data_IF_650371461266
#
_entry.id   IF_650371461266
#
_cell.length_a   1.000
_cell.length_b   1.000
_cell.length_c   1.000
_cell.angle_alpha   90.00
_cell.angle_beta   90.00
_cell.angle_gamma   90.00
#
_symmetry.space_group_name_H-M   'P 1'
#
loop_
_entity.id
_entity.type
_entity.pdbx_description
1 polymer ?
#
# COMPACT_ATOMS: atom_id res chain seq x y z
N UNK A 1 -36.59 46.17 12.05
CA UNK A 1 -36.14 46.25 13.22
C UNK A 1 -34.39 45.88 13.41
N UNK A 2 -33.72 45.84 12.44
CA UNK A 2 -32.56 45.05 11.89
C UNK A 2 -31.44 47.10 11.85
N UNK A 3 -32.35 48.10 11.14
CA UNK A 3 -31.13 48.64 10.90
C UNK A 3 -30.75 49.83 11.84
N UNK A 4 -32.28 49.85 13.08
CA UNK A 4 -31.89 50.85 13.94
C UNK A 4 -30.66 50.16 14.74
N UNK A 5 -30.14 48.94 14.67
CA UNK A 5 -28.80 48.35 15.59
C UNK A 5 -27.91 48.69 14.85
N UNK A 6 -27.38 48.97 13.89
CA UNK A 6 -26.58 49.21 13.58
C UNK A 6 -25.92 50.65 13.19
N UNK A 7 -27.08 51.98 13.40
CA UNK A 7 -26.67 53.14 14.08
C UNK A 7 -25.89 53.27 15.45
N UNK A 8 -26.80 52.95 16.17
CA UNK A 8 -26.88 53.08 17.53
C UNK A 8 -25.11 52.40 17.80
N UNK A 9 -24.71 51.06 17.11
CA UNK A 9 -23.68 50.42 16.99
C UNK A 9 -22.04 51.30 16.42
N UNK A 10 -22.20 52.24 15.80
CA UNK A 10 -21.21 53.05 15.02
C UNK A 10 -21.20 54.32 15.33
N UNK A 11 -22.45 55.09 16.54
CA UNK A 11 -22.05 55.53 18.06
C UNK A 11 -21.38 55.75 18.61
N UNK A 12 -21.67 54.20 19.22
CA UNK A 12 -20.49 53.38 20.13
C UNK A 12 -19.57 53.34 19.95
N UNK A 13 -19.11 53.26 18.70
CA UNK A 13 -17.75 52.88 17.93
C UNK A 13 -17.09 53.65 17.88
N UNK A 14 -17.64 55.36 17.43
CA UNK A 14 -17.04 56.47 16.94
C UNK A 14 -17.03 57.18 19.23
N UNK A 15 -17.79 57.21 19.55
CA UNK A 15 -17.76 57.27 21.12
C UNK A 15 -15.65 56.57 21.95
N UNK A 16 -16.56 55.42 21.34
CA UNK A 16 -14.90 54.23 21.69
C UNK A 16 -13.61 54.86 21.21
N UNK A 17 -13.65 55.13 19.97
CA UNK A 17 -12.46 55.56 19.24
C UNK A 17 -12.07 57.08 19.73
N UNK A 18 -12.43 58.37 19.77
CA UNK A 18 -12.94 59.33 20.13
C UNK A 18 -12.38 59.44 22.01
N UNK A 19 -12.58 57.99 22.70
CA UNK A 19 -12.39 57.93 24.01
C UNK A 19 -10.64 57.59 24.25
N UNK A 20 -10.53 56.36 23.36
CA UNK A 20 -9.15 56.29 23.47
C UNK A 20 -8.13 56.38 22.38
N UNK A 21 -8.46 57.98 21.77
CA UNK A 21 -7.64 58.34 20.45
C UNK A 21 -6.34 58.66 21.15
N UNK A 22 -6.27 59.07 22.51
CA UNK A 22 -4.93 59.87 23.13
C UNK A 22 -4.24 58.18 23.77
N UNK A 23 -4.96 57.80 24.53
CA UNK A 23 -3.92 56.48 24.62
C UNK A 23 -3.43 55.48 23.70
N UNK A 24 -3.92 55.44 22.52
CA UNK A 24 -3.86 54.73 21.14
C UNK A 24 -2.40 55.43 20.62
N UNK A 25 -2.94 56.69 20.69
CA UNK A 25 -1.78 57.98 20.24
C UNK A 25 -0.04 56.90 20.71
N UNK A 26 -0.57 57.48 22.10
CA UNK A 26 0.61 57.24 23.06
C UNK A 26 1.12 55.58 23.26
N UNK A 27 0.48 54.60 22.98
CA UNK A 27 0.53 53.14 22.71
C UNK A 27 1.29 52.94 21.32
N UNK A 28 0.82 53.61 20.36
CA UNK A 28 1.86 53.67 19.22
C UNK A 28 2.80 54.37 19.23
N UNK A 29 3.30 55.78 19.56
CA UNK A 29 4.23 56.36 20.04
C UNK A 29 5.80 55.46 20.71
N UNK A 30 4.71 54.75 21.98
CA UNK A 30 5.93 53.79 22.50
C UNK A 30 5.92 53.06 21.70
N UNK A 31 5.58 51.93 20.87
CA UNK A 31 5.53 51.03 19.52
C UNK A 31 6.88 51.68 18.91
N UNK A 32 6.59 52.94 18.14
CA UNK A 32 7.69 53.57 17.18
C UNK A 32 9.19 53.78 18.10
N UNK A 33 8.84 53.86 19.41
CA UNK A 33 9.95 54.45 20.49
C UNK A 33 10.81 53.40 20.77
N UNK A 34 10.31 52.12 20.29
CA UNK A 34 10.60 50.64 21.15
C UNK A 34 11.19 49.90 19.74
N UNK A 35 10.46 50.37 18.46
CA UNK A 35 11.05 50.03 17.40
C UNK A 35 12.46 51.28 16.87
N UNK A 36 12.61 51.79 17.15
CA UNK A 36 13.54 52.98 16.82
C UNK A 36 14.47 52.72 18.01
N UNK A 37 14.35 52.08 19.03
CA UNK A 37 15.44 51.78 20.27
C UNK A 37 15.90 50.43 19.47
N UNK A 38 15.28 49.57 19.09
CA UNK A 38 15.64 48.37 18.28
C UNK A 38 16.80 48.61 16.88
N UNK A 39 16.10 48.86 16.11
CA UNK A 39 16.62 50.09 15.38
C UNK A 39 17.97 50.71 15.21
N UNK A 40 18.07 50.95 16.57
CA UNK A 40 19.22 52.31 17.28
C UNK A 40 20.05 50.80 18.10
N UNK A 41 19.76 50.01 18.65
CA UNK A 41 20.80 49.11 19.59
C UNK A 41 21.01 48.05 18.22
N UNK A 42 20.25 47.87 17.08
CA UNK A 42 20.79 47.42 15.84
C UNK A 42 21.84 47.98 15.05
N UNK A 43 21.82 49.32 15.40
CA UNK A 43 22.55 49.93 14.61
C UNK A 43 24.19 50.38 15.13
N UNK A 44 23.97 50.15 16.48
CA UNK A 44 25.01 50.48 17.51
C UNK A 44 25.97 49.08 17.40
N UNK A 45 25.42 47.90 17.44
CA UNK A 45 26.05 47.23 17.17
C UNK A 45 26.31 46.48 16.16
N UNK A 46 25.87 46.70 14.64
CA UNK A 46 25.62 46.82 13.45
C UNK A 46 26.85 48.31 12.94
N UNK A 47 27.06 48.60 13.81
CA UNK A 47 28.04 50.58 13.27
C UNK A 47 29.24 50.00 12.49
N UNK A 48 29.58 48.58 12.61
CA UNK A 48 30.51 47.91 11.49
C UNK A 48 30.40 47.99 10.24
N UNK A 49 29.38 47.76 9.66
CA UNK A 49 28.03 47.11 8.80
C UNK A 49 28.42 48.22 7.56
N UNK A 50 27.91 48.92 8.47
CA UNK A 50 27.31 50.66 7.36
C UNK A 50 28.32 51.03 6.90
N UNK A 51 29.96 51.19 7.23
CA UNK A 51 31.39 51.67 6.48
C UNK A 51 31.47 50.90 5.59
N UNK A 52 30.80 49.59 5.13
CA UNK A 52 31.56 48.63 4.04
C UNK A 52 30.64 49.62 2.71
N UNK A 53 29.79 50.13 2.51
CA UNK A 53 28.69 50.22 1.66
C UNK A 53 29.02 51.90 1.22
N UNK A 54 30.02 52.48 1.01
CA UNK A 54 31.04 53.91 0.90
C UNK A 54 31.29 53.64 -1.16
N UNK A 55 30.17 53.68 -1.89
CA UNK A 55 30.65 53.34 -3.11
C UNK A 55 32.11 54.20 -3.55
N UNK A 56 32.70 53.92 -4.12
CA UNK A 56 34.46 54.18 -4.43
C UNK A 56 35.68 54.39 -3.57
N UNK A 57 35.81 53.83 -2.48
CA UNK A 57 37.27 53.20 -1.43
C UNK A 57 37.54 52.07 -2.45
N UNK A 58 38.57 52.26 -3.38
CA UNK A 58 39.58 51.37 -4.01
C UNK A 58 40.59 51.31 -2.86
N UNK A 59 40.11 50.34 -2.03
CA UNK A 59 41.46 49.88 -0.75
C UNK A 59 41.13 49.17 0.23
N UNK A 60 41.27 47.99 0.81
CA UNK A 60 40.97 47.51 1.54
C UNK A 60 40.89 47.82 3.10
N UNK A 61 39.92 47.51 4.19
CA UNK A 61 39.68 48.07 5.57
C UNK A 61 40.68 48.11 6.42
N UNK A 62 41.58 49.58 6.78
CA UNK A 62 42.50 49.74 7.52
C UNK A 62 42.16 49.50 8.68
N UNK A 63 42.62 48.65 9.82
CA UNK A 63 42.52 48.42 11.02
C UNK A 63 43.56 48.92 11.58
N UNK A 64 43.66 50.25 12.53
CA UNK A 64 44.58 50.78 13.23
C UNK A 64 44.06 50.29 14.50
N UNK A 65 45.11 49.99 15.02
CA UNK A 65 45.25 49.79 16.68
C UNK A 65 45.19 48.84 17.21
N UNK A 66 44.71 47.70 16.58
CA UNK A 66 44.29 46.45 17.04
C UNK A 66 45.01 45.01 16.35
N UNK A 67 45.50 43.93 17.41
CA UNK A 67 46.38 43.15 16.42
C UNK A 67 45.48 42.47 15.35
N UNK A 68 45.85 42.06 14.12
CA UNK A 68 45.16 41.12 13.59
C UNK A 68 44.58 39.69 13.75
N UNK A 69 42.99 39.89 14.21
CA UNK A 69 42.69 38.39 14.94
C UNK A 69 41.49 37.37 13.57
N UNK A 70 41.58 36.34 14.06
CA UNK A 70 40.86 35.94 12.63
C UNK A 70 39.39 36.40 12.97
N UNK A 71 38.86 36.65 13.36
CA UNK A 71 37.37 36.90 13.86
C UNK A 71 37.19 38.72 13.61
N UNK A 72 38.05 39.58 13.33
CA UNK A 72 38.64 41.14 12.36
C UNK A 72 38.36 40.44 11.19
N UNK A 73 39.52 39.73 10.86
CA UNK A 73 39.68 39.53 9.38
C UNK A 73 38.40 38.62 8.48
N UNK A 74 37.45 38.14 9.78
CA UNK A 74 36.30 37.01 9.19
C UNK A 74 35.34 37.98 8.64
N UNK A 75 35.52 39.30 9.74
CA UNK A 75 34.16 40.66 9.67
C UNK A 75 34.70 41.55 8.76
N UNK A 76 35.41 41.45 8.40
CA UNK A 76 36.25 42.58 7.30
C UNK A 76 36.45 42.01 5.83
N UNK A 77 36.58 40.78 5.73
CA UNK A 77 37.02 40.29 4.67
C UNK A 77 37.12 38.51 4.55
N UNK A 78 35.72 38.29 4.83
CA UNK A 78 35.63 36.52 4.97
C UNK A 78 35.86 35.80 4.12
N UNK A 79 36.24 36.34 2.66
CA UNK A 79 37.05 35.84 1.57
C UNK A 79 38.37 35.28 1.77
N UNK A 80 38.83 35.87 2.66
CA UNK A 80 39.94 35.77 3.16
C UNK A 80 40.88 34.66 3.79
N UNK A 81 40.13 34.00 4.47
CA UNK A 81 39.74 33.09 5.36
C UNK A 81 38.88 31.77 4.75
N UNK A 82 40.23 30.61 4.31
CA UNK A 82 39.15 30.06 3.83
C UNK A 82 38.74 28.68 4.60
N UNK A 83 37.05 28.41 4.97
CA UNK A 83 37.04 27.48 5.48
C UNK A 83 37.48 25.61 5.37
N UNK A 84 37.47 25.27 6.03
CA UNK A 84 38.00 23.54 5.87
C UNK A 84 36.66 22.64 5.30
N UNK A 85 37.01 22.84 3.99
CA UNK A 85 35.68 22.05 3.20
C UNK A 85 36.33 20.75 3.47
N UNK A 86 35.45 19.84 4.37
CA UNK A 86 35.50 18.16 3.64
C UNK A 86 34.96 17.89 2.25
N UNK A 87 35.72 17.43 1.32
CA UNK A 87 36.06 17.18 -0.35
C UNK A 87 35.43 16.04 -0.09
N UNK A 88 34.94 14.85 1.06
CA UNK A 88 33.89 13.47 1.09
C UNK A 88 32.49 14.35 1.09
N UNK A 89 31.85 13.87 -0.39
CA UNK A 89 30.44 14.12 0.02
C UNK A 89 29.52 12.76 0.42
N UNK A 90 29.07 13.09 1.78
CA UNK A 90 28.28 11.40 2.29
C UNK A 90 27.02 11.90 0.99
N UNK A 91 27.07 10.69 0.28
CA UNK A 91 25.73 10.41 -0.35
C UNK A 91 24.86 9.70 0.63
N UNK A 92 23.64 10.41 1.07
CA UNK A 92 22.51 9.83 1.80
C UNK A 92 21.72 8.65 0.54
N UNK A 93 22.32 7.51 0.39
CA UNK A 93 20.96 6.18 -0.15
C UNK A 93 20.02 5.98 0.52
N UNK A 94 18.92 6.18 -0.34
CA UNK A 94 17.63 5.96 0.30
C UNK A 94 17.63 4.43 0.30
N UNK A 95 17.39 3.88 1.27
CA UNK A 95 17.44 2.85 1.77
C UNK A 95 16.42 1.59 0.79
N UNK A 96 16.95 0.88 0.10
CA UNK A 96 16.79 -0.52 -0.38
C UNK A 96 15.16 -0.16 -1.17
N UNK A 97 15.22 -0.24 -2.29
CA UNK A 97 14.22 -0.20 -3.27
C UNK A 97 13.51 -2.22 -3.12
N UNK A 98 12.76 -2.00 -2.64
CA UNK A 98 13.09 -3.82 -2.01
C UNK A 98 12.47 -4.62 -3.33
N UNK A 99 11.07 -3.75 -3.64
CA UNK A 99 10.00 -4.85 -4.76
C UNK A 99 10.81 -4.36 -5.80
N UNK A 100 11.20 -3.45 -6.31
CA UNK A 100 11.99 -3.09 -7.99
C UNK A 100 13.26 -4.18 -7.65
N UNK A 101 13.77 -4.42 -6.61
CA UNK A 101 15.22 -5.01 -6.58
C UNK A 101 14.45 -6.56 -6.64
N UNK A 102 13.42 -7.15 -6.27
CA UNK A 102 12.99 -8.56 -5.90
C UNK A 102 11.85 -8.60 -7.24
N UNK A 103 11.56 -7.76 -7.94
CA UNK A 103 10.91 -7.65 -9.60
C UNK A 103 11.80 -7.93 -10.92
N UNK A 104 13.23 -7.18 -9.95
CA UNK A 104 13.98 -7.61 -11.11
C UNK A 104 14.91 -9.20 -10.86
N UNK A 105 15.01 -9.35 -9.69
CA UNK A 105 15.24 -10.44 -9.75
C UNK A 105 14.69 -11.86 -10.47
N UNK A 106 13.37 -11.76 -10.31
CA UNK A 106 12.20 -12.69 -10.89
C UNK A 106 12.21 -12.81 -12.28
N UNK A 107 13.06 -11.78 -12.94
CA UNK A 107 13.16 -11.42 -14.45
C UNK A 107 12.25 -10.56 -14.93
N UNK A 108 12.34 -9.25 -15.67
CA UNK A 108 11.77 -9.17 -15.96
C UNK A 108 10.96 -9.34 -17.40
N UNK A 109 9.28 -9.31 -17.95
CA UNK A 109 8.99 -9.73 -18.92
C UNK A 109 8.85 -8.17 -20.40
N UNK A 110 9.36 -9.09 -21.27
CA UNK A 110 9.14 -8.14 -22.18
C UNK A 110 7.26 -8.03 -22.70
N UNK A 111 7.19 -6.39 -22.65
CA UNK A 111 5.73 -6.36 -23.14
C UNK A 111 5.37 -5.51 -24.55
N UNK A 112 4.80 -5.99 -25.40
CA UNK A 112 4.68 -5.20 -27.14
C UNK A 112 3.71 -4.31 -26.52
N UNK A 113 3.11 -4.23 -25.74
CA UNK A 113 1.82 -3.14 -25.50
C UNK A 113 1.99 -2.41 -23.94
N UNK A 114 1.74 -1.26 -24.02
CA UNK A 114 1.72 -0.46 -22.70
C UNK A 114 0.21 -0.93 -21.58
N UNK A 115 -0.14 -1.68 -21.97
CA UNK A 115 -1.45 -2.14 -21.48
C UNK A 115 -1.30 -3.80 -21.43
N UNK A 116 -1.08 -4.36 -20.17
CA UNK A 116 -0.73 -5.56 -19.81
C UNK A 116 -1.97 -6.46 -19.12
N UNK A 117 -2.30 -7.55 -19.74
CA UNK A 117 -3.63 -8.44 -19.51
C UNK A 117 -3.44 -9.76 -19.06
N UNK A 118 -3.52 -10.34 -18.03
CA UNK A 118 -3.06 -11.15 -17.28
C UNK A 118 -3.99 -12.37 -16.95
N UNK A 119 -4.02 -13.92 -16.92
CA UNK A 119 -5.36 -14.50 -16.23
C UNK A 119 -5.02 -15.20 -15.13
N UNK A 120 -6.48 -15.09 -14.36
CA UNK A 120 -5.99 -15.85 -13.48
C UNK A 120 -6.91 -17.05 -13.58
N UNK A 121 -6.99 -17.97 -12.63
CA UNK A 121 -7.83 -19.44 -12.61
C UNK A 121 -8.20 -19.51 -11.17
N UNK A 122 -9.01 -19.09 -10.27
CA UNK A 122 -9.09 -19.84 -8.98
C UNK A 122 -9.95 -20.80 -8.73
N UNK A 123 -9.65 -21.75 -7.33
CA UNK A 123 -9.88 -22.51 -6.93
C UNK A 123 -11.85 -22.28 -6.84
N UNK A 124 -12.80 -23.32 -7.23
CA UNK A 124 -13.83 -22.99 -7.04
C UNK A 124 -14.57 -22.61 -5.57
N UNK A 125 -14.70 -21.63 -5.02
CA UNK A 125 -15.05 -21.73 -3.79
C UNK A 125 -15.70 -22.69 -3.02
N UNK A 126 -15.09 -23.10 -1.75
CA UNK A 126 -15.96 -24.35 -1.17
C UNK A 126 -16.80 -24.12 -0.35
N UNK A 127 -17.08 -22.75 -0.03
CA UNK A 127 -17.95 -22.41 1.28
C UNK A 127 -19.10 -21.76 0.72
N UNK A 128 -20.57 -21.40 1.17
CA UNK A 128 -21.39 -20.25 0.47
C UNK A 128 -22.69 -20.59 2.26
N UNK A 129 -23.40 -19.72 2.41
CA UNK A 129 -23.96 -19.69 3.60
C UNK A 129 -25.83 -19.89 2.95
N UNK A 130 -26.56 -20.20 4.14
CA UNK A 130 -28.11 -20.21 3.66
C UNK A 130 -28.74 -18.94 3.62
N UNK A 131 -29.08 -18.62 2.23
CA UNK A 131 -29.70 -17.31 2.47
C UNK A 131 -30.96 -17.04 3.10
N UNK A 132 -32.16 -18.25 2.82
CA UNK A 132 -33.31 -18.57 3.38
C UNK A 132 -33.42 -19.68 4.44
N UNK A 133 -34.30 -19.44 5.18
CA UNK A 133 -34.01 -20.91 6.39
C UNK A 133 -35.25 -21.86 5.78
N UNK A 134 -35.01 -23.07 5.94
CA UNK A 134 -35.96 -24.01 5.35
C UNK A 134 -36.79 -24.49 6.76
N UNK A 135 -37.53 -24.65 6.99
CA UNK A 135 -38.70 -25.19 8.17
C UNK A 135 -39.05 -26.46 7.57
N UNK A 136 -38.64 -27.55 8.48
CA UNK A 136 -39.66 -28.77 8.57
C UNK A 136 -40.92 -28.76 8.75
N UNK A 137 -41.86 -29.10 7.89
CA UNK A 137 -43.10 -29.68 8.66
C UNK A 137 -43.86 -30.11 9.70
N UNK A 138 -44.81 -29.59 10.41
CA UNK A 138 -45.43 -30.72 11.61
C UNK A 138 -45.22 -31.93 11.76
N UNK A 139 -45.08 -32.86 12.52
CA UNK A 139 -45.14 -34.17 12.69
C UNK A 139 -46.59 -34.96 11.71
N UNK A 140 -47.80 -33.88 11.67
CA UNK A 140 -48.89 -34.42 11.33
C UNK A 140 -49.15 -34.40 9.63
N UNK A 141 -48.16 -33.41 8.97
CA UNK A 141 -48.43 -32.82 7.60
C UNK A 141 -47.26 -33.47 6.99
N UNK A 142 -46.27 -34.20 7.96
CA UNK A 142 -45.52 -34.29 6.35
C UNK A 142 -45.73 -35.42 5.83
N UNK A 143 -45.35 -35.17 4.28
CA UNK A 143 -45.73 -36.46 3.11
C UNK A 143 -44.48 -36.48 2.15
N UNK A 144 -44.24 -37.16 1.47
CA UNK A 144 -43.46 -38.21 0.45
C UNK A 144 -42.55 -36.56 -0.17
N UNK A 145 -42.82 -35.59 -0.24
CA UNK A 145 -42.61 -34.73 -0.64
C UNK A 145 -41.32 -33.79 -0.34
N UNK A 146 -41.60 -33.64 1.53
CA UNK A 146 -40.77 -33.51 2.35
C UNK A 146 -39.55 -34.59 2.52
N UNK A 147 -39.01 -35.28 1.86
CA UNK A 147 -37.79 -35.98 1.71
C UNK A 147 -37.35 -35.53 0.66
N UNK A 148 -37.40 -34.44 0.63
CA UNK A 148 -36.42 -33.24 -0.39
C UNK A 148 -36.49 -31.48 -0.16
N UNK A 149 -36.09 -30.86 -0.24
CA UNK A 149 -36.12 -29.36 0.40
C UNK A 149 -35.19 -28.22 -0.98
N UNK A 150 -36.23 -27.49 -1.19
CA UNK A 150 -35.32 -26.17 -1.99
C UNK A 150 -34.64 -25.34 -1.18
N UNK A 151 -33.26 -25.18 -1.48
CA UNK A 151 -32.76 -24.38 -0.72
C UNK A 151 -31.81 -23.91 -1.13
N UNK A 152 -32.06 -21.97 -0.48
CA UNK A 152 -31.15 -21.56 -1.56
C UNK A 152 -29.54 -21.04 -0.71
N UNK A 153 -28.59 -20.80 -1.40
CA UNK A 153 -26.94 -20.31 -0.81
C UNK A 153 -27.31 -18.89 -1.47
N UNK A 154 -26.67 -18.19 -0.13
CA UNK A 154 -25.89 -16.34 -1.22
C UNK A 154 -25.44 -17.01 -2.29
N UNK A 155 -24.69 -18.01 -2.36
CA UNK A 155 -23.87 -18.15 -3.73
C UNK A 155 -24.41 -19.42 -3.97
N UNK A 156 -25.80 -19.77 -5.03
CA UNK A 156 -25.67 -20.89 -5.72
C UNK A 156 -25.04 -21.92 -6.91
N UNK A 157 -23.61 -20.75 -7.52
CA UNK A 157 -22.79 -20.97 -8.46
C UNK A 157 -21.91 -22.18 -8.23
N UNK A 158 -21.87 -22.19 -6.76
CA UNK A 158 -20.47 -22.74 -6.29
C UNK A 158 -20.97 -24.32 -6.50
N UNK A 159 -22.57 -24.82 -6.02
CA UNK A 159 -22.95 -25.70 -6.30
C UNK A 159 -23.38 -26.69 -7.51
N UNK A 160 -23.37 -27.79 -7.71
CA UNK A 160 -23.65 -28.40 -8.45
C UNK A 160 -24.63 -29.90 -8.55
N UNK A 161 -25.18 -30.66 -9.45
CA UNK A 161 -25.88 -31.89 -9.45
C UNK A 161 -24.81 -32.89 -9.15
N UNK A 162 -25.68 -33.57 -8.14
CA UNK A 162 -24.71 -34.90 -7.76
C UNK A 162 -23.70 -34.51 -6.93
N UNK A 163 -23.38 -33.12 -6.30
CA UNK A 163 -22.83 -32.96 -5.34
C UNK A 163 -23.16 -33.24 -3.82
N UNK A 164 -22.23 -33.64 -2.91
CA UNK A 164 -22.86 -33.79 -1.26
C UNK A 164 -22.81 -32.27 -0.32
N UNK A 165 -23.15 -31.80 0.00
CA UNK A 165 -23.32 -30.31 0.90
C UNK A 165 -23.50 -30.59 2.05
N UNK A 166 -22.54 -30.33 3.14
CA UNK A 166 -22.37 -30.48 4.44
C UNK A 166 -23.09 -29.35 4.94
N UNK A 167 -24.01 -29.19 5.46
CA UNK A 167 -24.40 -28.14 6.56
C UNK A 167 -23.92 -27.75 8.09
N UNK A 168 -22.56 -27.15 8.12
CA UNK A 168 -22.16 -26.68 9.44
C UNK A 168 -22.88 -26.31 10.98
N UNK A 169 -23.34 -27.03 11.74
CA UNK A 169 -23.93 -26.64 12.47
C UNK A 169 -25.79 -27.16 12.76
N UNK A 170 -25.83 -27.68 11.73
CA UNK A 170 -27.39 -28.36 11.86
C UNK A 170 -26.54 -29.72 12.05
N UNK A 171 -27.24 -30.72 12.94
CA UNK A 171 -27.39 -32.09 13.07
C UNK A 171 -28.17 -32.83 12.36
N UNK A 172 -27.83 -33.67 11.62
CA UNK A 172 -27.84 -35.01 11.61
C UNK A 172 -29.07 -36.00 12.15
N UNK A 173 -29.64 -37.27 11.77
CA UNK A 173 -29.88 -37.75 12.43
C UNK A 173 -29.49 -39.63 12.27
N UNK A 174 -29.69 -40.20 13.15
CA UNK A 174 -28.97 -41.51 13.22
C UNK A 174 -30.05 -42.56 12.17
N UNK A 175 -29.62 -43.69 11.58
CA UNK A 175 -30.45 -44.39 10.99
C UNK A 175 -32.00 -44.79 11.37
N UNK A 176 -32.08 -44.93 12.41
CA UNK A 176 -33.57 -44.45 12.97
C UNK A 176 -34.18 -43.54 12.82
N UNK A 177 -33.60 -42.05 12.19
CA UNK A 177 -34.30 -40.92 12.05
C UNK A 177 -34.47 -40.03 13.16
N UNK A 178 -34.87 -40.88 13.96
CA UNK A 178 -35.57 -39.92 15.76
C UNK A 178 -34.18 -39.43 16.49
N UNK A 179 -33.37 -40.28 16.61
CA UNK A 179 -32.05 -40.06 17.55
C UNK A 179 -31.06 -38.85 16.62
N UNK A 180 -30.66 -37.69 17.07
CA UNK A 180 -29.76 -36.92 17.01
C UNK A 180 -28.16 -37.43 16.84
N UNK A 181 -27.62 -37.54 15.57
CA UNK A 181 -26.48 -38.50 15.04
C UNK A 181 -25.36 -36.98 15.65
N UNK A 182 -24.23 -37.04 16.04
CA UNK A 182 -22.93 -36.17 16.25
C UNK A 182 -22.92 -35.67 14.94
N UNK A 183 -22.75 -35.91 13.93
CA UNK A 183 -22.75 -35.66 12.84
C UNK A 183 -23.41 -34.68 12.67
N UNK A 184 -22.75 -33.67 11.39
CA UNK A 184 -23.71 -32.30 10.64
C UNK A 184 -24.53 -32.97 9.80
N UNK A 185 -25.61 -32.26 9.68
CA UNK A 185 -26.49 -32.54 8.55
C UNK A 185 -25.70 -33.18 7.16
N UNK A 186 -25.98 -33.86 6.26
CA UNK A 186 -25.36 -33.99 4.97
C UNK A 186 -26.92 -33.92 3.83
N UNK A 187 -26.18 -32.95 3.16
CA UNK A 187 -27.33 -33.00 1.47
C UNK A 187 -26.91 -33.39 0.55
N UNK A 188 -27.80 -34.53 0.04
CA UNK A 188 -27.26 -34.34 -1.58
C UNK A 188 -28.19 -33.72 -2.53
N UNK A 189 -27.61 -33.27 -3.94
CA UNK A 189 -28.15 -32.11 -4.56
C UNK A 189 -28.74 -33.09 -5.64
N UNK A 190 -29.78 -33.40 -6.13
CA UNK A 190 -30.29 -33.91 -7.36
C UNK A 190 -30.82 -32.82 -8.57
N UNK A 191 -31.45 -31.72 -8.39
CA UNK A 191 -31.63 -30.80 -9.01
C UNK A 191 -30.94 -29.46 -8.90
N UNK A 192 -30.78 -28.45 -9.73
CA UNK A 192 -30.12 -27.24 -9.46
C UNK A 192 -31.73 -26.52 -10.96
N UNK A 193 -32.42 -25.32 -10.21
CA UNK A 193 -33.23 -24.70 -11.07
C UNK A 193 -32.02 -23.80 -11.99
N UNK A 194 -32.34 -23.79 -13.35
CA UNK A 194 -31.64 -23.21 -14.43
C UNK A 194 -31.33 -21.66 -13.98
N UNK A 195 -32.79 -21.18 -13.75
CA UNK A 195 -33.34 -19.79 -13.50
C UNK A 195 -33.26 -19.36 -12.30
N UNK A 196 -33.32 -20.05 -11.52
CA UNK A 196 -32.94 -18.91 -10.20
C UNK A 196 -31.88 -19.71 -9.55
N UNK A 197 -31.19 -20.45 -9.74
CA UNK A 197 -30.24 -21.74 -9.28
C UNK A 197 -30.21 -22.25 -7.67
N UNK A 198 -31.68 -22.62 -7.90
CA UNK A 198 -32.33 -23.25 -6.32
C UNK A 198 -31.86 -24.39 -6.44
N UNK A 199 -31.00 -25.03 -5.33
CA UNK A 199 -30.93 -26.45 -4.78
C UNK A 199 -32.02 -27.05 -4.62
N UNK A 200 -32.41 -28.16 -5.07
CA UNK A 200 -33.13 -29.48 -4.93
C UNK A 200 -32.66 -30.56 -4.31
N UNK A 201 -32.61 -30.57 -2.88
CA UNK A 201 -31.41 -31.36 -2.31
C UNK A 201 -32.26 -32.60 -1.25
N UNK A 202 -31.86 -33.67 -1.38
CA UNK A 202 -32.09 -34.88 -0.43
C UNK A 202 -30.94 -34.94 0.93
N UNK A 203 -31.75 -35.30 2.02
CA UNK A 203 -30.61 -35.92 3.06
C UNK A 203 -30.23 -36.55 2.80
N UNK A 204 -29.07 -36.69 3.39
CA UNK A 204 -28.03 -38.29 3.39
C UNK A 204 -28.43 -38.62 4.57
N UNK A 205 -28.25 -38.09 5.70
CA UNK A 205 -28.85 -38.20 7.21
C UNK A 205 -30.20 -37.46 8.07
N UNK A 206 -31.49 -37.70 7.19
CA UNK A 206 -32.21 -37.24 7.64
C UNK A 206 -32.91 -37.10 8.81
N UNK A 207 -34.50 -36.95 9.16
CA UNK A 207 -35.00 -36.96 9.95
C UNK A 207 -35.97 -37.59 10.08
N UNK A 208 -36.55 -38.80 10.61
CA UNK A 208 -38.38 -39.00 10.28
C UNK A 208 -39.10 -37.96 10.85
N UNK A 209 -40.17 -38.00 10.31
CA UNK A 209 -41.43 -37.03 10.32
C UNK A 209 -42.66 -38.11 10.21
N UNK A 210 -43.18 -38.21 11.44
CA UNK A 210 -44.95 -39.24 11.84
C UNK A 210 -43.99 -40.70 11.01
N UNK A 211 -44.93 -40.71 9.89
CA UNK A 211 -44.42 -42.36 9.50
C UNK A 211 -43.31 -42.20 7.75
N UNK A 212 -42.79 -40.88 7.81
CA UNK A 212 -41.96 -40.92 6.87
C UNK A 212 -40.23 -40.75 7.08
N UNK A 213 -39.75 -41.26 6.54
CA UNK A 213 -38.49 -41.53 7.01
C UNK A 213 -37.49 -40.71 6.05
N UNK A 214 -36.26 -40.20 6.85
CA UNK A 214 -35.47 -39.48 5.64
C UNK A 214 -35.92 -38.15 4.94
N UNK A 215 -36.73 -37.35 5.93
CA UNK A 215 -37.01 -35.70 5.82
C UNK A 215 -36.01 -34.99 5.86
N UNK A 216 -35.83 -33.68 5.09
CA UNK A 216 -34.93 -32.67 5.41
C UNK A 216 -35.26 -32.08 6.67
N UNK A 217 -34.33 -31.67 7.68
CA UNK A 217 -34.47 -31.08 8.74
C UNK A 217 -35.03 -29.40 8.73
N UNK A 218 -35.56 -29.15 9.52
CA UNK A 218 -34.98 -27.47 9.47
C UNK A 218 -33.67 -26.68 9.96
N UNK A 219 -33.56 -25.91 8.52
CA UNK A 219 -31.55 -25.56 8.91
C UNK A 219 -32.06 -23.81 8.19
N UNK A 220 -31.64 -23.37 9.49
CA UNK A 220 -31.88 -21.68 9.55
C UNK A 220 -30.92 -21.14 9.00
N UNK A 221 -31.74 -19.98 8.60
CA UNK A 221 -30.51 -19.18 7.91
C UNK A 221 -29.22 -18.89 8.30
N UNK A 222 -28.58 -18.04 6.92
CA UNK A 222 -26.71 -17.77 7.33
C UNK A 222 -26.01 -19.69 7.93
N UNK A 223 -26.37 -20.25 7.77
CA UNK A 223 -26.03 -21.63 8.18
C UNK A 223 -24.93 -21.50 6.42
N UNK A 224 -23.45 -22.01 7.28
CA UNK A 224 -22.18 -22.56 6.57
C UNK A 224 -23.03 -23.65 5.52
N UNK A 225 -22.51 -23.69 4.32
CA UNK A 225 -22.54 -24.50 3.58
C UNK A 225 -21.49 -25.44 2.96
N UNK A 226 -20.87 -26.21 3.12
CA UNK A 226 -19.40 -26.90 2.92
C UNK A 226 -19.71 -27.86 1.68
N UNK A 227 -19.24 -27.23 0.10
CA UNK A 227 -19.14 -28.40 -1.37
C UNK A 227 -18.54 -29.23 -0.54
N UNK A 228 -18.83 -30.53 -0.70
CA UNK A 228 -17.96 -32.08 -0.99
C UNK A 228 -17.90 -32.63 -2.11
N UNK A 229 -17.26 -33.56 -2.02
CA UNK A 229 -17.36 -34.37 -3.49
C UNK A 229 -19.06 -34.96 -4.28
N UNK A 230 -18.16 -35.28 -5.39
CA UNK A 230 -19.72 -35.60 -6.22
C UNK A 230 -19.71 -37.11 -6.00
N UNK A 231 -20.71 -37.79 -5.71
CA UNK A 231 -21.53 -39.30 -5.28
C UNK A 231 -22.29 -39.31 -7.17
N UNK A 232 -21.98 -40.72 -7.36
CA UNK A 232 -22.52 -40.70 -8.73
C UNK A 232 -23.00 -42.44 -8.37
N UNK A 233 -24.00 -42.43 -9.47
CA UNK A 233 -24.48 -44.30 -9.52
C UNK A 233 -23.49 -44.71 -10.77
N UNK A 234 -23.45 -46.21 -10.47
CA UNK A 234 -22.38 -47.08 -11.22
C UNK A 234 -23.06 -46.99 -12.52
N UNK A 235 -24.62 -46.40 -12.81
CA UNK A 235 -24.80 -46.58 -14.40
C UNK A 235 -24.63 -44.97 -14.58
N UNK A 236 -24.10 -44.17 -14.03
CA UNK A 236 -24.17 -43.01 -14.51
C UNK A 236 -22.60 -42.65 -15.50
N UNK A 237 -23.02 -42.04 -16.60
CA UNK A 237 -21.92 -42.12 -18.08
C UNK A 237 -21.40 -40.82 -17.50
N UNK A 238 -21.78 -39.86 -17.20
CA UNK A 238 -21.78 -38.39 -17.31
C UNK A 238 -22.37 -37.89 -16.19
N UNK A 239 -21.69 -37.44 -15.14
CA UNK A 239 -21.61 -35.68 -14.61
C UNK A 239 -22.03 -34.88 -14.94
N UNK A 240 -21.85 -33.44 -14.51
CA UNK A 240 -22.50 -32.47 -14.42
C UNK A 240 -21.04 -31.90 -15.12
N UNK A 241 -20.74 -31.14 -15.92
CA UNK A 241 -19.20 -30.48 -16.50
C UNK A 241 -19.18 -29.38 -15.39
N UNK A 242 -17.74 -29.79 -15.17
CA UNK A 242 -17.18 -28.53 -14.61
C UNK A 242 -16.15 -27.68 -15.67
N UNK A 243 -16.27 -26.47 -15.30
CA UNK A 243 -15.72 -25.41 -16.23
C UNK A 243 -15.48 -24.55 -15.24
N UNK A 244 -14.27 -24.27 -15.56
CA UNK A 244 -13.10 -23.00 -14.53
C UNK A 244 -12.92 -22.04 -16.06
N UNK A 245 -13.35 -20.83 -15.88
CA UNK A 245 -12.63 -19.79 -16.99
C UNK A 245 -11.99 -18.62 -15.95
N UNK A 246 -10.89 -18.19 -16.90
CA UNK A 246 -9.99 -17.57 -16.40
C UNK A 246 -10.35 -16.08 -16.50
N UNK A 247 -10.51 -15.71 -15.21
CA UNK A 247 -10.46 -14.16 -15.19
C UNK A 247 -9.72 -13.11 -15.75
N UNK A 248 -9.65 -12.30 -16.42
CA UNK A 248 -8.88 -11.16 -16.50
C UNK A 248 -8.49 -10.41 -15.74
N UNK A 249 -7.78 -10.03 -15.60
CA UNK A 249 -6.88 -8.45 -14.88
C UNK A 249 -6.14 -7.97 -15.69
N UNK A 250 -5.74 -6.49 -15.79
CA UNK A 250 -5.34 -5.85 -16.35
C UNK A 250 -4.80 -4.99 -15.32
N UNK A 251 -3.18 -4.35 -16.27
CA UNK A 251 -2.38 -3.42 -15.09
C UNK A 251 -1.73 -2.50 -16.75
N UNK A 252 -1.23 -1.09 -16.43
CA UNK A 252 -0.91 -0.04 -16.84
C UNK A 252 0.57 -0.50 -17.10
N UNK A 253 1.21 -0.04 -18.31
CA UNK A 253 3.06 0.13 -17.70
C UNK A 253 3.02 1.36 -17.81
N UNK A 254 3.51 1.99 -16.67
CA UNK A 254 3.90 3.91 -16.25
C UNK A 254 5.33 3.93 -17.00
N UNK A 255 5.09 5.25 -17.83
CA UNK A 255 6.80 6.01 -17.90
C UNK A 255 7.51 6.32 -17.39
N UNK A 256 8.39 6.20 -16.86
CA UNK A 256 8.84 6.93 -15.96
C UNK A 256 10.28 7.51 -16.70
N UNK A 257 10.38 9.09 -16.57
CA UNK A 257 11.37 9.53 -17.26
C UNK A 257 11.93 10.65 -16.37
N UNK A 258 13.60 10.74 -16.31
CA UNK A 258 14.19 11.78 -15.62
C UNK A 258 14.95 12.59 -16.43
N UNK A 259 15.38 13.52 -16.24
CA UNK A 259 16.42 14.39 -17.17
C UNK A 259 17.71 15.04 -16.72
N UNK A 260 18.58 14.65 -16.44
CA UNK A 260 19.86 15.76 -16.01
C UNK A 260 20.51 16.63 -17.08
N UNK A 261 20.23 17.67 -17.09
CA UNK A 261 21.30 18.80 -18.02
C UNK A 261 22.60 19.35 -16.92
N UNK A 262 23.68 19.63 -17.93
CA UNK A 262 24.66 20.18 -17.03
C UNK A 262 25.35 21.28 -17.99
N UNK A 263 25.55 22.24 -18.14
CA UNK A 263 26.32 23.24 -18.84
C UNK A 263 27.54 23.41 -18.97
N UNK A 264 28.14 23.45 -20.23
CA UNK A 264 29.39 23.33 -20.41
C UNK A 264 30.63 24.15 -19.66
N UNK A 265 29.69 25.73 -18.83
CA UNK A 265 30.43 26.41 -17.90
C UNK A 265 30.76 25.69 -16.22
N UNK A 266 29.45 24.74 -16.29
CA UNK A 266 29.57 23.99 -14.71
C UNK A 266 30.57 23.17 -15.26
N UNK A 267 30.81 22.49 -16.12
CA UNK A 267 31.85 21.46 -16.34
C UNK A 267 33.33 22.20 -16.42
N UNK A 268 33.10 23.14 -16.49
CA UNK A 268 34.88 23.90 -16.60
C UNK A 268 34.95 24.82 -15.38
N UNK A 269 34.32 25.04 -15.14
CA UNK A 269 33.82 25.95 -13.50
C UNK A 269 35.03 24.49 -12.22
N UNK A 270 36.06 25.70 -12.11
CA UNK A 270 36.87 25.28 -10.89
C UNK A 270 35.75 25.09 -9.09
N UNK A 271 35.50 23.86 -9.00
CA UNK A 271 34.59 23.42 -7.73
C UNK A 271 35.72 23.28 -6.47
N UNK A 272 34.93 24.20 -5.10
CA UNK A 272 35.67 23.60 -4.06
C UNK A 272 35.37 21.90 -3.64
N UNK A 273 34.45 21.60 -3.96
CA UNK A 273 34.06 20.20 -3.92
C UNK A 273 33.83 19.66 -5.27
N UNK A 274 34.49 18.60 -5.38
CA UNK A 274 34.30 17.30 -6.59
C UNK A 274 32.61 16.53 -6.97
N UNK A 275 32.17 17.46 -7.56
CA UNK A 275 30.77 16.94 -7.72
C UNK A 275 30.35 17.02 -9.13
N UNK A 276 30.64 15.83 -9.93
CA UNK A 276 30.79 15.51 -11.34
C UNK A 276 29.15 14.80 -11.84
N UNK A 277 29.19 15.19 -13.43
CA UNK A 277 27.89 14.66 -13.64
C UNK A 277 27.61 13.56 -13.61
N UNK A 278 28.50 12.17 -13.40
CA UNK A 278 27.88 10.66 -13.17
C UNK A 278 27.64 10.55 -11.32
N UNK A 279 28.05 11.83 -10.37
CA UNK A 279 27.36 11.95 -9.59
C UNK A 279 26.11 12.39 -9.06
N UNK A 280 25.64 13.22 -10.33
CA UNK A 280 24.02 13.53 -10.52
C UNK A 280 23.27 12.53 -11.21
N UNK A 281 23.66 11.59 -12.18
CA UNK A 281 23.51 10.81 -12.64
C UNK A 281 23.00 9.57 -11.48
N UNK A 282 23.98 9.09 -11.10
CA UNK A 282 23.52 8.06 -9.74
C UNK A 282 22.41 8.69 -8.55
N UNK A 283 22.77 9.81 -8.36
CA UNK A 283 21.50 10.61 -7.63
C UNK A 283 20.25 10.28 -8.43
N UNK A 284 19.86 10.47 -9.18
CA UNK A 284 18.77 10.69 -10.67
C UNK A 284 18.63 9.37 -10.65
N UNK A 285 19.37 8.66 -10.90
CA UNK A 285 18.97 6.80 -11.05
C UNK A 285 18.39 6.58 -9.36
N UNK A 286 18.69 6.77 -8.67
CA UNK A 286 17.90 6.28 -7.20
C UNK A 286 16.88 7.11 -6.51
N UNK A 287 16.53 8.27 -7.02
CA UNK A 287 15.13 9.30 -7.05
C UNK A 287 14.18 8.47 -7.52
N UNK A 288 14.75 8.60 -9.45
CA UNK A 288 13.76 7.77 -10.06
C UNK A 288 13.49 6.24 -9.69
N UNK A 289 14.57 5.25 -9.21
CA UNK A 289 13.49 4.29 -8.38
C UNK A 289 12.87 4.13 -7.55
N UNK A 290 13.16 5.21 -6.16
CA UNK A 290 12.87 5.50 -5.15
C UNK A 290 10.75 5.75 -5.77
N UNK A 291 10.90 6.73 -6.51
CA UNK A 291 9.55 7.46 -7.64
C UNK A 291 8.16 5.74 -7.83
N UNK A 292 9.79 4.98 -9.01
CA UNK A 292 8.72 3.65 -9.65
C UNK A 292 8.39 2.77 -8.48
N UNK A 293 9.70 2.53 -6.90
CA UNK A 293 8.88 2.03 -5.89
C UNK A 293 7.74 2.36 -5.36
N UNK A 294 7.26 3.81 -5.33
CA UNK A 294 6.52 4.37 -4.85
C UNK A 294 5.05 4.01 -5.49
N UNK A 295 5.21 4.37 -6.93
CA UNK A 295 4.28 3.93 -7.41
C UNK A 295 3.49 2.22 -7.84
N UNK A 296 4.63 1.39 -7.74
CA UNK A 296 5.03 -0.14 -8.23
C UNK A 296 3.99 -0.69 -6.37
N UNK A 297 4.10 -0.25 -5.62
CA UNK A 297 3.65 0.03 -4.42
C UNK A 297 1.75 0.80 -3.56
N UNK A 298 1.90 1.38 -4.12
CA UNK A 298 0.56 2.19 -4.12
C UNK A 298 -0.33 3.12 -5.02
N UNK A 299 0.55 2.66 -6.41
CA UNK A 299 -0.43 3.64 -7.65
C UNK A 299 -1.40 2.74 -7.72
N UNK A 300 -2.45 4.19 -8.11
CA UNK A 300 -3.26 3.79 -8.71
C UNK A 300 -4.06 4.05 -10.24
N UNK A 301 -4.21 2.13 -10.56
CA UNK A 301 -4.43 2.17 -12.28
C UNK A 301 -5.15 3.33 -12.54
N UNK A 302 -5.33 4.10 -13.48
CA UNK A 302 -5.75 5.15 -14.32
C UNK A 302 -4.93 5.76 -15.57
N UNK A 303 -5.71 6.25 -16.20
CA UNK A 303 -5.39 7.29 -17.47
C UNK A 303 -5.82 8.58 -17.44
N UNK A 304 -5.24 9.30 -17.55
CA UNK A 304 -5.34 10.72 -17.26
C UNK A 304 -4.84 12.06 -18.24
N UNK A 305 -5.66 12.37 -18.79
CA UNK A 305 -5.73 13.38 -20.53
C UNK A 305 -4.77 14.67 -19.39
N UNK A 306 -3.55 14.65 -20.15
CA UNK A 306 -3.02 15.90 -20.36
C UNK A 306 -3.21 16.97 -21.31
N UNK A 307 -3.79 17.84 -20.63
CA UNK A 307 -4.22 19.22 -21.48
C UNK A 307 -3.28 19.82 -22.27
N UNK A 308 -2.04 20.20 -21.62
CA UNK A 308 -0.82 20.97 -22.24
C UNK A 308 0.22 20.14 -22.96
N UNK A 309 -0.43 18.91 -22.91
CA UNK A 309 0.62 17.92 -23.59
C UNK A 309 -0.41 17.59 -25.32
N UNK A 310 -1.75 17.30 -24.86
CA UNK A 310 -2.72 16.98 -25.65
C UNK A 310 -2.17 15.47 -25.43
N UNK A 311 -1.57 14.61 -24.53
CA UNK A 311 -1.53 13.19 -24.82
C UNK A 311 -2.34 12.55 -23.18
N UNK A 312 -2.59 11.01 -23.60
CA UNK A 312 -3.20 10.45 -21.94
C UNK A 312 -1.79 10.00 -21.36
N UNK A 313 -1.87 9.76 -20.33
CA UNK A 313 -1.08 9.42 -19.29
C UNK A 313 -1.23 8.13 -18.30
N UNK A 314 -0.56 7.17 -18.57
CA UNK A 314 -1.10 6.16 -18.32
C UNK A 314 -0.63 5.74 -16.96
N UNK A 315 -1.30 5.33 -15.77
CA UNK A 315 -0.24 5.07 -14.12
C UNK A 315 -0.83 3.83 -14.09
N UNK A 316 0.21 3.52 -13.45
CA UNK A 316 0.50 1.67 -13.22
C UNK A 316 -0.50 1.65 -12.17
N UNK A 317 -1.24 0.45 -12.12
CA UNK A 317 -1.53 -0.19 -10.62
C UNK A 317 -0.67 -0.35 -9.77
N UNK A 318 -0.55 -0.23 -8.25
CA UNK A 318 0.09 -0.48 -7.50
C UNK A 318 -0.15 -2.21 -6.82
N UNK A 319 0.70 -2.94 -6.57
CA UNK A 319 0.11 -4.24 -5.90
C UNK A 319 -0.62 -3.99 -4.66
N UNK A 320 -0.07 -2.88 -3.99
CA UNK A 320 -1.38 -2.72 -2.87
C UNK A 320 -2.88 -3.06 -2.85
N UNK A 321 -3.21 -2.43 -4.10
CA UNK A 321 -4.44 -2.39 -4.77
C UNK A 321 -4.85 -4.01 -5.17
N UNK A 322 -4.30 -4.48 -5.60
CA UNK A 322 -4.17 -5.73 -6.20
C UNK A 322 -4.30 -7.23 -5.03
N UNK A 323 -4.28 -6.81 -3.98
CA UNK A 323 -4.01 -7.87 -3.01
C UNK A 323 -5.53 -8.02 -2.49
N UNK A 324 -6.03 -9.37 -2.14
CA UNK A 324 -7.02 -9.47 -2.43
C UNK A 324 -7.76 -9.92 -0.97
N UNK A 325 -6.84 -10.71 0.13
CA UNK A 325 -6.82 -10.34 1.67
C UNK A 325 -6.58 -9.41 2.26
N UNK A 326 -7.11 -8.85 3.37
CA UNK A 326 -7.24 -8.09 3.91
C UNK A 326 -7.34 -8.10 5.81
N UNK A 327 -5.94 -8.10 6.48
CA UNK A 327 -5.80 -8.05 7.90
C UNK A 327 -5.77 -6.93 8.48
N UNK A 328 -6.07 -6.41 9.79
CA UNK A 328 -6.51 -5.08 10.64
C UNK A 328 -6.15 -5.65 11.87
N UNK A 329 -5.51 -5.32 12.00
CA UNK A 329 -4.93 -4.78 13.86
C UNK A 329 -5.48 -3.76 14.43
N UNK A 330 -5.38 -3.70 15.76
CA UNK A 330 -5.41 -2.22 16.84
C UNK A 330 -4.32 -1.59 17.37
N UNK A 331 -3.55 -0.54 16.72
CA UNK A 331 -2.25 -0.15 16.73
C UNK A 331 -1.99 0.44 18.04
N UNK A 332 -3.34 0.24 19.35
CA UNK A 332 -2.77 0.86 20.43
C UNK A 332 -2.65 -0.08 21.41
N UNK A 333 -3.09 -1.68 20.80
CA UNK A 333 -2.95 -2.44 21.55
C UNK A 333 -1.42 -3.11 21.03
N UNK A 334 -0.32 -4.06 22.04
CA UNK A 334 1.09 -4.65 22.13
C UNK A 334 0.35 -5.91 20.74
N UNK A 335 0.78 -6.19 19.85
CA UNK A 335 0.75 -7.06 19.17
C UNK A 335 1.20 -8.29 19.94
N UNK A 336 0.47 -9.77 19.98
CA UNK A 336 0.56 -10.71 20.68
C UNK A 336 1.25 -11.68 19.94
N UNK A 337 2.13 -13.05 20.53
CA UNK A 337 2.12 -14.17 19.65
C UNK A 337 0.84 -14.68 18.80
N UNK A 338 -0.32 -14.71 19.53
CA UNK A 338 -1.43 -15.31 19.01
C UNK A 338 -2.13 -14.63 18.02
N UNK A 339 -1.88 -13.10 18.20
CA UNK A 339 -2.29 -12.51 17.04
C UNK A 339 -0.97 -12.43 15.62
N UNK A 340 0.39 -12.37 15.78
CA UNK A 340 1.09 -12.92 14.64
C UNK A 340 1.06 -14.60 14.39
N UNK A 341 0.74 -15.67 15.07
CA UNK A 341 0.04 -16.70 13.97
C UNK A 341 -1.55 -16.64 13.75
N UNK A 342 -2.50 -15.70 14.37
CA UNK A 342 -3.56 -15.64 13.23
C UNK A 342 -3.65 -14.96 12.07
N UNK A 343 -2.76 -13.68 12.03
CA UNK A 343 -1.89 -13.19 10.76
C UNK A 343 -1.42 -13.91 9.66
N UNK A 344 -0.69 -14.94 10.46
CA UNK A 344 0.04 -16.02 8.97
C UNK A 344 -0.89 -17.45 9.24
N UNK A 345 -1.94 -17.63 9.92
CA UNK A 345 -2.76 -18.34 9.53
C UNK A 345 -4.01 -18.17 8.62
N UNK A 346 -4.22 -16.54 8.77
CA UNK A 346 -4.86 -16.07 7.38
C UNK A 346 -3.72 -16.07 6.07
N UNK A 347 -2.66 -15.57 6.18
CA UNK A 347 -1.91 -15.64 5.08
C UNK A 347 -1.91 -16.44 4.20
N UNK A 348 -1.39 -18.00 4.95
CA UNK A 348 -1.63 -19.14 4.59
C UNK A 348 -2.47 -20.32 4.16
N UNK A 349 -3.54 -19.96 4.75
CA UNK A 349 -4.80 -20.76 4.95
C UNK A 349 -5.42 -20.24 3.78
N UNK A 350 -6.49 -21.20 3.09
CA UNK A 350 -7.77 -20.69 2.10
C UNK A 350 -7.50 -20.06 0.92
N UNK A 351 -6.44 -20.65 0.10
CA UNK A 351 -5.88 -20.53 -1.13
C UNK A 351 -4.56 -19.30 -0.76
N UNK A 352 -3.93 -19.96 -0.01
CA UNK A 352 -3.13 -18.78 0.41
C UNK A 352 -1.86 -18.81 -0.67
N UNK A 353 -1.66 -19.41 -1.77
CA UNK A 353 -0.43 -20.02 -2.64
C UNK A 353 0.66 -20.44 -1.80
N UNK A 354 2.09 -20.13 -1.91
CA UNK A 354 3.06 -20.94 -1.53
C UNK A 354 2.91 -20.85 0.29
N UNK A 355 3.78 -21.83 0.96
CA UNK A 355 4.44 -21.71 1.89
C UNK A 355 5.63 -20.65 2.51
N UNK A 356 6.22 -19.98 1.46
CA UNK A 356 6.98 -19.17 1.58
C UNK A 356 6.91 -17.95 1.16
N UNK A 357 6.31 -16.37 2.03
CA UNK A 357 6.46 -15.51 2.02
C UNK A 357 6.74 -14.24 2.06
N UNK A 358 6.64 -13.14 1.67
CA UNK A 358 7.65 -12.34 2.10
C UNK A 358 6.53 -10.83 2.62
N UNK A 359 6.88 -10.74 3.78
CA UNK A 359 6.36 -9.23 4.74
C UNK A 359 7.14 -8.12 4.63
N UNK A 360 6.44 -7.50 3.71
CA UNK A 360 7.21 -5.53 3.82
C UNK A 360 6.01 -4.97 5.16
N UNK A 361 7.02 -4.09 5.70
CA UNK A 361 5.98 -2.73 6.47
C UNK A 361 6.62 -1.95 6.74
N UNK A 362 6.44 -1.06 7.19
CA UNK A 362 6.64 0.58 8.28
C UNK A 362 7.35 -0.12 9.41
N UNK A 363 8.09 0.95 9.66
CA UNK A 363 8.93 1.01 10.85
C UNK A 363 8.15 0.72 12.27
N UNK A 364 6.80 1.27 12.54
CA UNK A 364 6.10 0.53 13.45
C UNK A 364 5.47 -0.72 13.77
N UNK A 365 4.93 -0.65 12.54
CA UNK A 365 4.46 -2.20 12.42
C UNK A 365 5.59 -2.98 12.66
N UNK A 366 6.36 -3.27 11.72
CA UNK A 366 8.01 -4.55 12.19
C UNK A 366 8.73 -4.16 13.56
N UNK A 367 8.19 -2.78 13.86
CA UNK A 367 8.74 -2.55 15.97
C UNK A 367 7.78 -3.11 16.58
N UNK A 368 6.67 -3.26 16.08
CA UNK A 368 5.48 -4.51 17.11
C UNK A 368 5.71 -5.80 16.25
N UNK A 369 6.19 -6.37 15.58
CA UNK A 369 6.58 -7.54 15.33
C UNK A 369 7.60 -8.06 16.58
N UNK A 370 8.91 -7.05 16.15
CA UNK A 370 10.49 -7.41 17.19
C UNK A 370 10.11 -7.01 18.57
N UNK A 371 8.98 -6.22 19.21
CA UNK A 371 8.72 -6.84 20.63
C UNK A 371 7.99 -8.25 21.24
N UNK A 372 7.43 -8.69 20.36
CA UNK A 372 6.68 -10.09 20.49
C UNK A 372 8.25 -11.19 20.85
N UNK A 373 7.35 -11.78 22.30
CA UNK A 373 8.21 -12.63 22.84
C UNK A 373 7.82 -14.19 22.24
N UNK A 374 9.20 -14.38 21.37
CA UNK A 374 8.61 -15.88 20.80
C UNK A 374 9.05 -17.01 21.50
N UNK A 375 7.85 -17.84 22.37
CA UNK A 375 8.33 -19.01 22.85
C UNK A 375 7.67 -20.06 21.80
N UNK A 376 6.80 -20.22 21.49
CA UNK A 376 6.03 -20.88 20.35
C UNK A 376 6.68 -20.04 18.70
N UNK A 377 6.63 -19.59 18.32
CA UNK A 377 7.38 -19.15 17.07
C UNK A 377 8.92 -19.14 17.09
N UNK A 378 9.57 -20.17 16.34
CA UNK A 378 11.16 -19.84 16.17
C UNK A 378 11.34 -18.88 14.88
N UNK A 379 11.88 -18.24 15.37
CA UNK A 379 12.86 -17.10 14.68
C UNK A 379 14.33 -17.96 14.66
N UNK A 380 14.34 -18.37 12.92
CA UNK A 380 15.50 -18.53 12.46
C UNK A 380 16.74 -17.51 12.51
N UNK A 381 17.69 -17.60 13.79
CA UNK A 381 18.36 -16.97 14.14
C UNK A 381 19.48 -16.57 12.61
N UNK A 382 19.01 -17.11 11.21
CA UNK A 382 20.11 -16.82 10.63
C UNK A 382 19.80 -15.72 9.89
N UNK A 383 20.78 -14.75 9.60
CA UNK A 383 20.79 -13.78 8.62
C UNK A 383 20.59 -14.30 7.50
N UNK A 384 19.84 -14.22 6.27
CA UNK A 384 20.05 -15.05 5.49
C UNK A 384 19.68 -13.64 4.15
N UNK A 385 21.21 -12.96 3.90
CA UNK A 385 21.67 -12.28 3.32
C UNK A 385 20.77 -13.19 1.50
N UNK A 386 20.10 -12.34 1.57
CA UNK A 386 19.44 -13.35 -0.15
C UNK A 386 18.92 -12.22 -0.76
N UNK A 387 20.30 -11.96 -2.13
CA UNK A 387 20.13 -11.18 -2.86
C UNK A 387 20.51 -9.55 -2.45
N UNK A 388 21.53 -9.47 -1.56
CA UNK A 388 21.64 -8.09 -1.20
C UNK A 388 21.11 -7.34 -0.29
N UNK A 389 19.61 -7.96 0.64
CA UNK A 389 18.68 -7.83 1.37
C UNK A 389 18.99 -8.91 2.78
N UNK A 390 18.72 -8.17 3.60
CA UNK A 390 19.07 -8.97 4.93
C UNK A 390 16.82 -8.75 5.30
N UNK A 391 16.66 -10.62 5.31
CA UNK A 391 15.46 -11.31 5.99
C UNK A 391 15.74 -11.78 7.48
N UNK A 392 14.72 -11.21 8.24
CA UNK A 392 14.54 -12.07 9.05
C UNK A 392 13.48 -13.06 9.07
N UNK A 393 13.80 -14.33 8.95
CA UNK A 393 12.47 -15.79 9.14
C UNK A 393 11.73 -15.75 9.86
N UNK A 394 10.29 -16.10 9.73
CA UNK A 394 9.56 -15.99 11.06
C UNK A 394 8.69 -17.60 10.48
N UNK A 395 8.75 -18.80 11.76
CA UNK A 395 8.66 -19.80 10.88
C UNK A 395 7.28 -20.79 12.04
N UNK A 396 6.19 -21.03 11.31
CA UNK A 396 5.19 -21.64 11.80
C UNK A 396 5.01 -22.76 11.26
N UNK A 397 4.43 -23.26 11.64
CA UNK A 397 3.07 -24.91 11.25
C UNK A 397 2.59 -24.48 9.88
N UNK A 398 2.16 -23.34 9.68
CA UNK A 398 1.48 -22.85 8.30
C UNK A 398 2.52 -22.62 7.06
N UNK A 399 3.65 -21.84 7.34
CA UNK A 399 4.62 -21.58 6.14
C UNK A 399 5.68 -20.83 6.82
N UNK A 400 6.52 -20.34 6.33
CA UNK A 400 7.55 -19.26 6.61
C UNK A 400 7.12 -18.20 5.90
N UNK A 401 7.41 -16.59 7.00
CA UNK A 401 7.54 -15.47 6.69
C UNK A 401 8.73 -14.96 6.87
N UNK A 402 9.12 -14.16 5.31
CA UNK A 402 10.53 -13.70 5.54
C UNK A 402 10.17 -11.86 5.89
N UNK A 403 10.81 -11.28 6.62
CA UNK A 403 10.13 -9.63 7.62
C UNK A 403 11.28 -8.82 6.87
N UNK A 404 11.09 -7.92 6.03
CA UNK A 404 11.72 -7.20 5.76
C UNK A 404 11.07 -5.97 6.11
N UNK A 405 11.85 -4.75 6.36
CA UNK A 405 11.72 -3.03 6.54
C UNK A 405 11.53 -2.93 5.48
N UNK A 406 10.78 -1.51 5.47
CA UNK A 406 11.04 -0.70 3.76
C UNK A 406 10.59 0.82 4.64
N UNK A 407 11.27 1.33 3.93
CA UNK A 407 11.35 3.33 4.48
C UNK A 407 10.61 3.45 3.25
N UNK A 408 9.48 3.23 2.41
CA UNK A 408 9.01 3.68 1.21
C UNK A 408 7.63 3.44 1.90
N UNK A 409 7.73 2.77 3.33
CA UNK A 409 6.10 2.86 3.72
C UNK A 409 6.12 3.75 4.80
N UNK A 410 7.26 3.97 5.33
CA UNK A 410 7.05 5.42 6.13
C UNK A 410 7.44 6.75 5.45
N UNK A 411 7.78 7.08 4.06
CA UNK A 411 8.18 7.87 3.47
C UNK A 411 6.35 8.68 2.78
N UNK A 412 6.00 7.28 2.73
CA UNK A 412 4.90 7.73 2.27
C UNK A 412 3.29 7.73 3.38
N UNK A 413 4.09 7.60 4.71
CA UNK A 413 3.42 8.43 5.99
C UNK A 413 2.06 7.03 6.43
N UNK A 414 2.62 5.76 6.24
CA UNK A 414 2.05 4.06 6.66
C UNK A 414 2.70 3.66 7.32
N UNK A 415 3.54 3.93 8.80
CA UNK A 415 4.63 3.55 9.42
C UNK A 415 4.01 2.27 9.77
N UNK A 416 2.61 1.93 10.17
CA UNK A 416 1.80 1.20 10.92
C UNK A 416 1.08 0.11 9.71
N UNK A 417 1.53 0.03 8.44
CA UNK A 417 1.15 -0.49 7.80
C UNK A 417 2.16 -1.96 7.04
N UNK A 418 1.47 -2.59 6.70
CA UNK A 418 2.52 -4.29 6.06
C UNK A 418 1.50 -4.98 4.60
N UNK A 419 2.18 -5.53 4.08
CA UNK A 419 2.09 -5.83 2.69
C UNK A 419 2.78 -7.55 3.26
N UNK A 420 1.70 -8.84 2.36
CA UNK A 420 2.09 -9.80 2.81
C UNK A 420 2.47 -10.51 1.28
N UNK A 421 3.24 -10.70 0.43
CA UNK A 421 2.74 -11.59 -0.75
C UNK A 421 3.98 -12.34 -0.96
N UNK A 422 3.66 -13.15 -2.35
CA UNK A 422 4.02 -14.44 -2.86
C UNK A 422 4.91 -14.14 -3.85
N UNK A 423 6.25 -14.23 -3.81
CA UNK A 423 7.13 -13.64 -4.86
C UNK A 423 7.29 -14.36 -6.00
N UNK A 424 6.73 -15.51 -6.41
CA UNK A 424 6.56 -16.16 -7.41
C UNK A 424 5.46 -15.60 -8.04
N UNK A 425 4.49 -14.99 -7.94
CA UNK A 425 3.21 -14.19 -8.10
C UNK A 425 3.37 -13.24 -8.38
N UNK A 426 4.32 -12.79 -8.20
CA UNK A 426 4.80 -10.74 -8.87
C UNK A 426 6.00 -11.15 -10.04
N UNK A 427 4.85 -9.91 -11.04
CA UNK A 427 5.78 -10.49 -12.54
C UNK A 427 6.32 -8.98 -12.91
N UNK A 428 7.66 -8.26 -13.03
CA UNK A 428 7.53 -7.19 -13.87
C UNK A 428 7.24 -7.28 -15.47
N UNK A 429 6.31 -6.42 -15.72
CA UNK A 429 6.49 -6.10 -17.06
C UNK A 429 6.90 -4.79 -17.22
N UNK A 430 8.18 -4.70 -18.68
CA UNK A 430 8.58 -3.56 -18.61
C UNK A 430 8.32 -3.39 -20.86
N UNK A 431 7.76 -2.71 -21.26
CA UNK A 431 7.73 -2.05 -22.49
C UNK A 431 8.45 -1.65 -22.93
N UNK A 432 8.88 -0.50 -22.38
CA UNK A 432 10.43 0.00 -22.61
C UNK A 432 11.72 -0.14 -21.54
N UNK A 433 12.58 -1.17 -21.31
CA UNK A 433 13.30 -1.38 -20.68
C UNK A 433 13.97 -0.05 -19.62
N UNK A 434 14.58 -0.06 -18.85
CA UNK A 434 15.78 1.05 -18.08
C UNK A 434 16.52 1.02 -19.09
N UNK A 435 16.92 2.31 -19.86
CA UNK A 435 17.32 2.87 -20.38
C UNK A 435 18.10 4.46 -20.38
N UNK A 436 19.40 4.83 -20.72
CA UNK A 436 19.93 6.31 -20.64
C UNK A 436 20.13 6.50 -22.20
N UNK A 437 19.76 7.94 -22.41
CA UNK A 437 19.44 8.32 -23.55
C UNK A 437 21.22 9.82 -23.39
N UNK A 438 21.93 10.23 -23.61
CA UNK A 438 22.72 11.19 -23.87
C UNK A 438 21.99 11.78 -25.34
N UNK A 439 21.86 13.50 -24.93
CA UNK A 439 21.08 14.30 -26.00
C UNK A 439 21.93 15.57 -25.71
N UNK A 440 22.73 15.49 -27.16
CA UNK A 440 23.55 16.53 -27.66
C UNK A 440 22.66 17.90 -27.85
N UNK A 441 22.16 18.97 -26.99
CA UNK A 441 21.47 19.89 -26.95
C UNK A 441 22.34 21.14 -27.74
N UNK A 442 23.08 20.80 -27.82
CA UNK A 442 24.38 22.05 -28.37
C UNK A 442 24.13 21.76 -29.99
N UNK A 443 24.38 20.42 -30.43
CA UNK A 443 24.17 19.98 -31.92
C UNK A 443 23.13 20.28 -32.43
N UNK A 444 22.26 19.76 -31.73
CA UNK A 444 20.51 20.57 -31.90
C UNK A 444 20.04 22.29 -31.45
N UNK A 445 21.21 22.82 -31.66
CA UNK A 445 21.30 24.14 -31.28
C UNK A 445 20.36 24.82 -30.36
N UNK A 446 19.48 24.52 -29.67
CA UNK A 446 18.40 24.30 -28.51
C UNK A 446 19.05 25.24 -27.10
N UNK A 447 20.10 24.29 -26.60
CA UNK A 447 20.88 25.07 -25.37
C UNK A 447 22.09 24.51 -25.43
N UNK A 448 23.51 25.10 -24.69
CA UNK A 448 24.58 25.12 -24.51
C UNK A 448 24.81 24.11 -23.50
N UNK A 449 24.15 22.93 -23.30
CA UNK A 449 24.34 21.64 -22.16
C UNK A 449 24.21 20.31 -22.86
N UNK A 450 24.99 19.69 -21.82
CA UNK A 450 24.68 18.03 -22.08
C UNK A 450 23.49 17.43 -21.18
N UNK A 451 22.49 16.69 -21.74
CA UNK A 451 21.59 16.27 -21.17
C UNK A 451 21.30 15.08 -21.13
N UNK A 452 21.37 14.33 -19.92
CA UNK A 452 21.17 12.64 -19.89
C UNK A 452 19.85 12.53 -19.56
N UNK A 453 18.91 11.78 -20.46
CA UNK A 453 17.42 11.22 -20.41
C UNK A 453 17.47 9.72 -19.69
N UNK A 454 16.95 9.45 -18.82
CA UNK A 454 16.73 8.21 -18.32
C UNK A 454 15.10 7.76 -18.35
N UNK A 455 15.17 6.81 -19.01
CA UNK A 455 13.59 6.56 -19.44
C UNK A 455 13.27 4.32 -18.79
N UNK A 456 12.48 4.23 -18.21
CA UNK A 456 11.99 3.33 -18.22
C UNK A 456 10.01 3.06 -18.24
N UNK A 457 9.40 2.33 -18.85
CA UNK A 457 8.04 1.83 -18.95
C UNK A 457 7.61 0.59 -18.44
N UNK A 458 7.30 0.56 -17.61
CA UNK A 458 7.08 -0.74 -16.49
C UNK A 458 6.10 -0.57 -15.93
N UNK A 459 5.29 -2.17 -15.36
CA UNK A 459 4.49 -2.34 -14.49
C UNK A 459 4.50 -3.65 -13.50
N UNK A 460 4.06 -3.77 -12.58
CA UNK A 460 4.00 -4.80 -11.61
C UNK A 460 2.60 -5.41 -12.31
N UNK A 461 2.38 -6.53 -12.12
CA UNK A 461 1.16 -7.81 -11.86
C UNK A 461 1.51 -8.24 -11.07
N UNK A 462 0.41 -8.52 -10.10
CA UNK A 462 -0.10 -9.87 -9.12
C UNK A 462 -1.01 -10.39 -9.54
N UNK A 463 -0.07 -11.61 -9.66
CA UNK A 463 -1.02 -12.86 -9.80
C UNK A 463 -1.86 -13.36 -8.75
N UNK A 464 -2.80 -14.16 -8.51
CA UNK A 464 -3.53 -14.96 -7.84
C UNK A 464 -3.65 -13.85 -6.82
N UNK A 465 -4.36 -12.79 -6.44
CA UNK A 465 -4.66 -12.40 -5.75
C UNK A 465 -4.96 -12.83 -4.32
N UNK A 466 -6.05 -13.73 -3.59
CA UNK A 466 -6.22 -14.74 -2.92
C UNK A 466 -4.68 -14.59 -2.10
N UNK A 467 -3.51 -14.90 -2.72
CA UNK A 467 -2.04 -15.53 -1.98
C UNK A 467 -1.56 -14.34 -1.62
N UNK A 468 -2.39 -12.95 -1.46
CA UNK A 468 -1.55 -11.94 -1.37
C UNK A 468 -2.34 -10.92 0.16
N UNK A 469 -1.69 -10.75 0.82
CA UNK A 469 -2.71 -9.78 1.93
C UNK A 469 -1.90 -8.62 2.84
N UNK A 470 -2.64 -7.34 2.61
CA UNK A 470 -2.51 -6.09 2.90
C UNK A 470 -2.90 -6.32 4.50
N UNK A 471 -2.00 -5.19 5.44
CA UNK A 471 -2.15 -5.13 6.84
C UNK A 471 -2.29 -3.85 7.16
N UNK A 472 -3.39 -3.34 7.64
CA UNK A 472 -3.79 -2.44 7.39
C UNK A 472 -4.17 -2.09 9.44
N UNK A 473 -3.75 -0.83 10.13
CA UNK A 473 -4.51 -0.49 11.53
C UNK A 473 -5.86 -0.23 11.72
N UNK A 474 -6.19 -0.68 12.49
CA UNK A 474 -7.73 -0.39 12.28
C UNK A 474 -7.86 0.97 12.68
N UNK A 475 -8.61 1.88 12.46
CA UNK A 475 -8.60 3.18 12.34
C UNK A 475 -9.97 3.77 13.30
#
# INVERSE_FOLDING_TARGET
MFLLNFEKLREEMKQFLTKWKTPLLWLAGLLVLVVCWQIWDGLLDGGLALAAIIPGVSGGKLVTGEPLTTDLVREGSPSLLRNEIDKRIVRIRPMSTPIDQLSRWNGARKSSSMIVDYYSVDVKPTKSFTKTAYTAPASGSADESHKKAKIDAVDNSIFEVSETILVQGVKGYEPDGTTQSNADLVLYIAAKDEETGSLTVYPVNGMKIGTVENCVPSIPANKQLIRMGRAATELDVQTAQFSALPVKSQNYCQIFKMQIEQSTFQKIANKEVEWDFSDAEEAAIYDMRLGMEKSFMFGVKNTIFDPRKKENVMLTGGIWWQAGNHYTYDPTKEMTQDDLIDMMRQAFTGNGGNKRKILIGGSVFIGLINKIEMTKVVMAREDKVKWGIDFSEISSKFGKLYVLYSEVFDDCGMHDYGFIFDPEFIQKWSHVPFGAQELDLKKAGVRNTDALVLTEASCLTLRYPAAHMRIEPLG
#
